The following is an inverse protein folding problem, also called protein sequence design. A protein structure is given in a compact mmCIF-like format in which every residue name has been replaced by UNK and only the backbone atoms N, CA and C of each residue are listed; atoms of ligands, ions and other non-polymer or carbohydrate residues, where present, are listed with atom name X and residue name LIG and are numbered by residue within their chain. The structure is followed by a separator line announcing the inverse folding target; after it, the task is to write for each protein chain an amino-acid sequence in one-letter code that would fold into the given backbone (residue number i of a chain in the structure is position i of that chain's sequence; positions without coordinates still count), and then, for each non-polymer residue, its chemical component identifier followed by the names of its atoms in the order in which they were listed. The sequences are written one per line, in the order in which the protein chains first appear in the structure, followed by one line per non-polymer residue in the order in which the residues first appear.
data_IF_207944415652
#
_entry.id   IF_207944415652
#
_cell.length_a   1.000
_cell.length_b   1.000
_cell.length_c   1.000
_cell.angle_alpha   90.00
_cell.angle_beta   90.00
_cell.angle_gamma   90.00
#
_symmetry.space_group_name_H-M   'P 1'
#
loop_
_entity.id
_entity.type
_entity.pdbx_description
1 polymer ?
#
# COMPACT_ATOMS: atom_id res chain seq x y z
N UNK A 1 29.85 21.42 28.12
CA UNK A 1 29.51 20.21 27.73
C UNK A 1 29.76 20.16 26.48
N UNK A 2 30.40 19.29 25.47
CA UNK A 2 30.18 19.38 24.16
C UNK A 2 29.18 18.29 23.50
N UNK A 3 27.98 19.05 22.87
CA UNK A 3 26.81 18.32 22.83
C UNK A 3 27.15 17.38 22.00
N UNK A 4 26.32 16.07 22.21
CA UNK A 4 26.41 14.61 21.57
C UNK A 4 26.27 15.30 19.61
N UNK A 5 27.01 14.44 19.25
CA UNK A 5 26.73 14.34 17.42
C UNK A 5 25.37 13.97 17.30
N UNK A 6 24.99 15.01 16.07
CA UNK A 6 23.52 14.91 16.22
C UNK A 6 23.66 13.44 15.03
N UNK A 7 22.61 12.51 15.81
CA UNK A 7 22.04 11.54 14.69
C UNK A 7 21.61 11.81 13.42
N UNK A 8 22.21 11.16 12.51
CA UNK A 8 21.33 11.51 10.89
C UNK A 8 21.62 9.45 10.43
N UNK A 9 21.82 9.02 10.99
CA UNK A 9 21.93 7.63 10.28
C UNK A 9 20.54 7.28 10.77
N UNK A 10 19.95 7.15 9.42
CA UNK A 10 18.36 5.90 9.69
C UNK A 10 18.66 4.42 9.86
N UNK A 11 17.93 3.69 10.67
CA UNK A 11 17.53 2.67 11.19
C UNK A 11 18.47 1.70 9.96
N UNK A 12 18.81 0.09 10.65
CA UNK A 12 19.33 -0.67 9.47
C UNK A 12 18.03 -0.99 8.63
N UNK A 13 18.74 -2.18 7.61
CA UNK A 13 17.73 -2.62 6.78
C UNK A 13 17.40 -3.59 6.91
N UNK A 14 15.96 -4.07 7.15
CA UNK A 14 15.46 -5.08 8.27
C UNK A 14 14.06 -5.49 6.93
N UNK A 15 13.85 -7.05 7.14
CA UNK A 15 13.07 -7.47 6.46
C UNK A 15 11.84 -7.88 7.09
N UNK A 16 10.48 -7.75 7.09
CA UNK A 16 9.05 -7.97 7.85
C UNK A 16 8.84 -9.30 6.90
N UNK A 17 8.26 -10.07 7.72
CA UNK A 17 7.99 -11.43 7.40
C UNK A 17 6.54 -11.69 7.99
N UNK A 18 5.79 -12.53 6.58
CA UNK A 18 4.06 -12.81 7.36
C UNK A 18 4.46 -14.16 7.84
N UNK A 19 4.03 -14.40 9.10
CA UNK A 19 3.63 -15.54 9.14
C UNK A 19 2.18 -15.92 9.76
N UNK A 20 1.92 -17.04 10.03
CA UNK A 20 0.35 -17.56 10.42
C UNK A 20 0.69 -18.80 11.53
N UNK A 21 0.20 -18.65 12.47
CA UNK A 21 -0.09 -20.40 13.55
C UNK A 21 -1.22 -20.61 13.94
N UNK A 22 -1.73 -21.49 13.74
CA UNK A 22 -3.16 -21.59 14.66
C UNK A 22 -3.45 -21.93 16.02
N UNK A 23 -2.28 -21.21 16.80
CA UNK A 23 -1.85 -21.42 18.46
C UNK A 23 -1.86 -19.39 18.29
N UNK A 24 -2.17 -18.84 17.43
CA UNK A 24 -1.26 -17.25 18.21
C UNK A 24 -2.61 -16.39 17.02
N UNK A 25 -3.21 -15.46 17.36
CA UNK A 25 -4.02 -14.36 17.04
C UNK A 25 -5.48 -15.50 16.46
N UNK A 26 -5.86 -16.34 16.69
CA UNK A 26 -6.52 -17.31 16.15
C UNK A 26 -6.38 -18.05 15.39
N UNK A 27 -5.19 -17.85 14.60
CA UNK A 27 -4.75 -18.46 13.55
C UNK A 27 -4.60 -17.27 11.74
N UNK A 28 -4.79 -16.22 12.62
CA UNK A 28 -4.55 -14.99 11.79
C UNK A 28 -3.49 -14.82 11.33
N UNK A 29 -3.35 -14.55 9.77
CA UNK A 29 -1.76 -13.59 9.46
C UNK A 29 -1.45 -12.64 9.95
N UNK A 30 -0.21 -12.57 10.44
CA UNK A 30 0.41 -11.47 11.53
C UNK A 30 1.80 -11.21 10.66
N UNK A 31 2.42 -9.90 10.88
CA UNK A 31 3.49 -9.32 10.62
C UNK A 31 4.85 -9.38 11.31
N UNK A 32 5.84 -10.16 11.46
CA UNK A 32 7.00 -9.95 12.43
C UNK A 32 7.94 -9.26 11.49
N UNK A 33 8.53 -8.17 12.55
CA UNK A 33 9.66 -7.51 11.96
C UNK A 33 10.16 -6.86 13.61
N UNK A 34 11.77 -6.10 12.69
CA UNK A 34 12.22 -6.05 13.62
C UNK A 34 13.64 -5.41 13.10
N UNK A 35 14.30 -4.52 13.51
CA UNK A 35 15.51 -3.54 13.36
C UNK A 35 16.26 -3.58 14.36
N UNK A 36 17.01 -3.34 13.98
CA UNK A 36 18.36 -2.40 14.74
C UNK A 36 18.60 -0.38 14.76
N UNK A 37 18.90 -0.11 15.23
CA UNK A 37 19.18 1.49 15.36
C UNK A 37 21.04 1.47 16.58
N UNK A 38 22.17 1.49 15.86
CA UNK A 38 23.12 2.09 16.64
C UNK A 38 23.88 2.83 16.61
N UNK A 39 22.70 4.24 17.10
CA UNK A 39 23.03 5.20 17.24
C UNK A 39 21.59 5.66 18.21
N UNK A 40 20.58 6.12 18.23
CA UNK A 40 19.90 6.63 19.20
C UNK A 40 18.59 5.61 19.35
N UNK A 41 18.53 4.69 18.61
CA UNK A 41 18.30 2.97 18.66
C UNK A 41 16.15 3.64 18.80
N UNK A 42 15.64 2.28 18.02
CA UNK A 42 13.65 2.62 17.47
C UNK A 42 13.00 3.30 18.38
N UNK A 43 12.17 4.25 18.12
CA UNK A 43 11.38 4.96 18.78
C UNK A 43 9.99 4.07 18.89
N UNK A 44 9.45 4.05 17.53
CA UNK A 44 8.21 3.13 17.27
C UNK A 44 7.71 2.75 15.58
N UNK A 45 7.76 1.98 15.41
CA UNK A 45 7.13 1.77 13.78
C UNK A 45 5.30 1.79 13.55
N UNK A 46 5.49 2.39 12.50
CA UNK A 46 4.36 2.39 11.96
C UNK A 46 4.06 1.44 10.69
N UNK A 47 2.89 1.04 10.20
CA UNK A 47 2.31 0.19 8.99
C UNK A 47 1.45 1.07 8.19
N UNK A 48 1.38 0.78 7.11
CA UNK A 48 0.77 1.27 6.14
C UNK A 48 -0.12 -0.52 4.78
N UNK A 49 -1.10 -0.59 5.04
CA UNK A 49 -1.76 -1.60 4.18
C UNK A 49 -2.52 -0.80 3.47
N UNK A 50 -2.23 -1.32 1.70
CA UNK A 50 -2.75 -0.50 0.20
C UNK A 50 -2.86 -1.73 -0.85
N UNK A 51 -3.48 -1.61 -0.91
CA UNK A 51 -4.11 -2.22 -2.69
C UNK A 51 -3.24 -1.69 -3.44
N UNK A 52 -2.62 -0.67 -3.10
CA UNK A 52 -1.85 -0.28 -4.59
C UNK A 52 -0.29 -0.08 -4.41
N UNK A 53 0.61 -0.68 -4.72
CA UNK A 53 2.43 -0.37 -5.23
C UNK A 53 2.61 1.05 -5.56
N UNK A 54 2.98 1.48 -4.74
CA UNK A 54 3.45 3.23 -4.38
C UNK A 54 4.91 3.13 -4.37
N UNK A 55 5.96 3.31 -4.79
CA UNK A 55 7.43 3.06 -5.14
C UNK A 55 7.76 4.68 -4.51
N UNK A 56 9.24 4.81 -3.81
CA UNK A 56 9.90 6.04 -3.92
C UNK A 56 9.23 6.96 -2.71
N UNK A 57 9.33 8.30 -2.64
CA UNK A 57 8.86 9.21 -1.47
C UNK A 57 8.05 9.52 -1.60
N UNK A 58 6.66 9.17 -2.19
CA UNK A 58 5.55 9.03 -2.85
C UNK A 58 4.49 8.21 -1.59
N UNK A 59 4.97 7.08 -0.89
CA UNK A 59 4.95 6.42 -0.06
C UNK A 59 4.41 7.11 1.38
N UNK A 60 4.96 7.73 1.93
CA UNK A 60 5.19 8.88 2.93
C UNK A 60 3.93 9.82 2.88
N UNK A 61 3.76 9.98 1.96
CA UNK A 61 1.85 10.78 1.90
C UNK A 61 0.75 10.37 1.46
N UNK A 62 0.90 8.92 1.74
CA UNK A 62 -0.29 7.99 1.12
C UNK A 62 -0.61 7.10 2.22
N UNK A 63 -2.37 7.20 2.14
CA UNK A 63 -3.05 6.02 3.07
C UNK A 63 -2.36 7.00 4.60
N UNK A 64 -3.18 6.35 5.46
CA UNK A 64 -3.07 6.33 6.58
C UNK A 64 -1.86 5.67 7.61
N UNK A 65 -0.87 5.98 7.80
CA UNK A 65 0.25 5.32 8.49
C UNK A 65 -0.47 4.85 10.58
N UNK A 66 -0.59 3.43 10.57
CA UNK A 66 -0.82 3.75 12.11
C UNK A 66 0.23 3.18 12.74
N UNK A 67 0.49 3.50 14.10
CA UNK A 67 1.86 3.01 14.60
C UNK A 67 1.61 0.81 15.77
N UNK A 68 2.20 0.13 15.20
CA UNK A 68 2.19 -0.66 15.50
C UNK A 68 3.85 -1.74 16.22
N UNK A 69 2.77 -2.80 16.81
CA UNK A 69 4.04 -3.19 17.27
C UNK A 69 3.76 -4.62 17.20
N UNK A 70 5.44 -5.29 16.57
CA UNK A 70 5.36 -6.95 15.95
C UNK A 70 5.70 -7.94 17.40
N UNK A 71 4.42 -8.73 17.54
CA UNK A 71 3.94 -9.11 16.40
C UNK A 71 2.61 -8.22 15.49
N UNK A 72 2.55 -8.03 14.83
CA UNK A 72 1.62 -6.92 14.05
C UNK A 72 0.37 -8.05 13.65
N UNK A 73 -0.87 -8.03 13.75
CA UNK A 73 -2.14 -9.04 13.17
C UNK A 73 -2.57 -7.61 11.93
N UNK A 74 -2.52 -8.73 10.55
CA UNK A 74 -2.89 -7.94 9.22
C UNK A 74 -4.09 -7.71 9.07
N UNK A 75 -4.92 -6.49 8.65
CA UNK A 75 -6.32 -6.14 8.35
C UNK A 75 -6.32 -6.98 7.24
N UNK A 76 -5.65 -7.02 6.26
CA UNK A 76 -5.59 -7.90 5.19
C UNK A 76 -5.24 -9.39 5.23
N UNK A 77 -6.32 -9.99 5.66
CA UNK A 77 -6.31 -11.20 6.04
C UNK A 77 -6.27 -12.44 4.65
N UNK A 78 -6.24 -11.79 3.59
CA UNK A 78 -6.73 -12.01 2.60
C UNK A 78 -4.81 -11.72 1.15
N UNK A 79 -4.31 -11.18 2.00
CA UNK A 79 -2.27 -10.82 1.12
C UNK A 79 -2.58 -10.29 0.31
N UNK A 80 -4.19 -9.19 -0.02
CA UNK A 80 -3.50 -8.91 -1.44
C UNK A 80 -2.80 -7.45 -1.67
N UNK A 81 -2.55 -7.28 -0.17
CA UNK A 81 -2.16 -5.10 -0.02
C UNK A 81 -0.88 -5.77 -0.09
N UNK A 82 -0.26 -4.43 -0.61
CA UNK A 82 1.38 -4.47 -0.03
C UNK A 82 1.40 -3.71 1.37
N UNK A 83 2.59 -4.25 2.00
CA UNK A 83 2.60 -3.54 3.70
C UNK A 83 3.69 -3.17 3.62
N UNK A 84 3.76 -1.92 4.24
CA UNK A 84 4.69 -0.88 4.56
C UNK A 84 5.46 -0.94 6.42
N UNK A 85 6.37 -0.72 6.42
CA UNK A 85 6.74 -1.19 7.67
C UNK A 85 7.68 0.08 7.57
N UNK A 86 7.69 1.18 8.57
CA UNK A 86 8.48 2.31 8.85
C UNK A 86 8.89 2.42 9.97
N UNK A 87 10.45 2.63 10.44
CA UNK A 87 10.88 2.17 11.78
C UNK A 87 10.99 3.72 11.95
N UNK A 88 11.27 4.35 12.71
CA UNK A 88 11.45 5.77 13.29
C UNK A 88 12.25 5.61 14.33
N UNK A 89 13.12 6.36 14.20
CA UNK A 89 14.25 6.62 15.15
C UNK A 89 13.63 7.66 16.19
N UNK A 90 14.65 8.03 17.62
CA UNK A 90 13.91 9.18 18.59
C UNK A 90 14.52 10.24 17.68
N UNK A 91 15.34 10.05 16.54
CA UNK A 91 16.09 11.56 16.27
C UNK A 91 14.97 11.83 15.02
N UNK A 92 13.79 10.92 14.53
CA UNK A 92 13.10 11.46 13.37
C UNK A 92 13.57 10.88 11.97
N UNK A 93 14.94 10.05 12.29
CA UNK A 93 15.35 9.23 11.14
C UNK A 93 14.63 8.24 10.67
N UNK A 94 14.06 7.64 9.64
CA UNK A 94 12.97 6.37 9.25
C UNK A 94 13.43 5.75 8.25
N UNK A 95 13.38 4.35 8.39
CA UNK A 95 13.72 3.57 7.45
C UNK A 95 12.20 2.38 6.65
N UNK A 96 11.67 2.50 6.03
CA UNK A 96 11.17 1.84 5.16
C UNK A 96 10.99 0.61 4.18
N UNK A 97 10.32 -0.43 4.73
CA UNK A 97 10.71 -2.00 4.39
C UNK A 97 9.27 -2.22 3.52
N UNK A 98 9.38 -3.08 2.86
CA UNK A 98 8.17 -2.70 1.69
C UNK A 98 7.82 -4.85 2.03
N UNK A 99 6.49 -5.44 2.40
CA UNK A 99 6.21 -6.44 1.90
C UNK A 99 5.15 -6.69 0.14
N UNK A 100 5.60 -7.15 -0.34
CA UNK A 100 4.71 -7.77 -1.69
C UNK A 100 3.35 -8.43 -1.58
N UNK A 101 2.32 -7.97 -2.18
CA UNK A 101 0.73 -8.91 -1.53
C UNK A 101 1.05 -10.37 -2.50
N UNK A 102 1.10 -11.19 -1.81
CA UNK A 102 0.69 -12.78 -2.24
C UNK A 102 -0.11 -13.05 -2.87
N UNK A 103 -0.88 -12.29 -3.40
CA UNK A 103 -2.38 -12.70 -4.30
C UNK A 103 -2.41 -11.13 -5.27
N UNK A 104 -2.07 -10.14 -5.58
CA UNK A 104 -2.14 -9.04 -5.97
C UNK A 104 -3.40 -9.09 -6.99
N UNK A 105 -3.90 -8.10 -6.92
CA UNK A 105 -5.43 -8.01 -7.32
C UNK A 105 -4.99 -7.52 -9.03
N UNK A 106 -5.93 -8.28 -9.28
CA UNK A 106 -6.05 -8.67 -10.94
C UNK A 106 -6.64 -7.01 -11.48
N UNK A 107 -6.03 -6.62 -12.54
CA UNK A 107 -6.81 -5.41 -13.69
C UNK A 107 -8.26 -5.38 -12.95
N UNK A 108 -8.91 -6.31 -13.49
CA UNK A 108 -10.39 -6.52 -14.07
C UNK A 108 -11.44 -6.39 -12.95
N UNK A 109 -10.89 -6.95 -10.99
CA UNK A 109 -11.10 -6.38 -9.74
C UNK A 109 -11.56 -4.79 -9.59
N UNK A 110 -10.37 -3.76 -10.30
CA UNK A 110 -10.41 -2.89 -10.23
C UNK A 110 -11.83 -2.22 -10.74
N UNK A 111 -13.06 -1.20 -9.76
CA UNK A 111 -14.37 -0.99 -10.05
C UNK A 111 -14.19 -0.08 -11.13
N UNK A 112 -13.33 0.75 -11.22
CA UNK A 112 -12.82 2.01 -11.78
C UNK A 112 -12.76 1.36 -13.30
N UNK A 113 -11.95 0.49 -13.61
CA UNK A 113 -12.03 -0.02 -15.24
C UNK A 113 -13.33 -0.38 -15.65
N UNK A 114 -14.29 -0.98 -14.47
CA UNK A 114 -15.91 -1.06 -14.98
C UNK A 114 -16.29 0.10 -15.79
N UNK A 115 -15.98 1.39 -14.96
CA UNK A 115 -16.66 2.43 -15.18
C UNK A 115 -16.26 3.11 -16.22
N UNK A 116 -15.30 2.92 -16.51
CA UNK A 116 -14.30 3.35 -17.88
C UNK A 116 -14.81 2.52 -19.12
N UNK A 117 -15.33 1.64 -18.84
CA UNK A 117 -15.51 0.39 -19.78
C UNK A 117 -16.92 0.98 -20.19
N UNK A 118 -18.25 0.97 -19.23
CA UNK A 118 -19.40 1.53 -19.53
C UNK A 118 -19.59 2.79 -20.33
N UNK A 119 -18.64 3.42 -19.51
CA UNK A 119 -18.85 5.35 -20.36
C UNK A 119 -18.28 5.10 -21.42
N UNK A 120 -17.16 4.43 -22.20
CA UNK A 120 -16.95 4.11 -23.54
C UNK A 120 -17.68 3.72 -24.31
N UNK A 121 -18.70 2.73 -23.78
CA UNK A 121 -19.97 1.56 -24.79
C UNK A 121 -21.06 2.58 -24.56
N UNK A 122 -20.94 3.36 -23.69
CA UNK A 122 -22.71 5.06 -23.45
C UNK A 122 -21.91 5.94 -24.80
N UNK A 123 -21.16 6.19 -24.45
CA UNK A 123 -19.98 7.47 -25.83
C UNK A 123 -20.27 6.59 -27.20
N UNK A 124 -20.22 5.44 -27.55
CA UNK A 124 -19.91 4.51 -28.98
C UNK A 124 -21.55 4.64 -29.07
N UNK A 125 -22.41 4.12 -28.54
CA UNK A 125 -23.71 3.73 -28.48
C UNK A 125 -24.62 5.53 -29.19
N UNK A 126 -24.31 6.50 -28.32
CA UNK A 126 -24.85 7.65 -28.15
C UNK A 126 -23.71 8.07 -29.97
N UNK A 127 -22.90 7.70 -30.52
CA UNK A 127 -22.11 7.98 -31.83
C UNK A 127 -22.80 7.42 -32.58
N UNK A 128 -23.44 6.19 -32.42
CA UNK A 128 -24.06 5.27 -33.03
C UNK A 128 -25.15 5.76 -33.73
N UNK A 129 -26.27 6.54 -32.63
CA UNK A 129 -26.98 7.12 -32.91
C UNK A 129 -27.53 8.18 -33.97
N UNK A 130 -26.25 9.30 -33.37
CA UNK A 130 -26.54 10.04 -33.99
C UNK A 130 -26.17 10.14 -35.41
N UNK A 131 -24.95 9.39 -35.77
CA UNK A 131 -24.84 8.33 -37.16
C UNK A 131 -25.79 8.27 -38.16
N UNK A 132 -26.57 7.05 -37.51
CA UNK A 132 -27.75 6.54 -37.71
C UNK A 132 -28.76 7.56 -38.21
N UNK A 133 -29.06 8.47 -37.37
CA UNK A 133 -30.31 9.35 -37.33
C UNK A 133 -29.70 10.95 -38.71
N UNK A 134 -28.50 10.94 -39.05
CA UNK A 134 -28.35 11.50 -40.12
C UNK A 134 -28.39 11.00 -41.29
N UNK A 135 -28.20 9.53 -41.71
CA UNK A 135 -28.57 8.98 -42.49
C UNK A 135 -29.86 8.47 -43.34
N UNK A 136 -30.75 8.48 -42.12
CA UNK A 136 -32.35 8.31 -42.51
C UNK A 136 -33.05 9.82 -43.07
N UNK A 137 -32.22 11.07 -42.53
CA UNK A 137 -32.57 12.28 -42.93
C UNK A 137 -32.18 12.55 -44.27
N UNK A 138 -30.66 12.33 -44.96
CA UNK A 138 -30.53 12.21 -46.37
C UNK A 138 -31.08 11.54 -47.22
N UNK A 139 -31.95 10.10 -46.96
CA UNK A 139 -32.84 9.46 -47.80
C UNK A 139 -34.19 10.23 -48.24
N UNK A 140 -34.74 10.82 -47.46
CA UNK A 140 -35.68 11.66 -47.58
C UNK A 140 -36.19 12.45 -48.81
#
# INVERSE_FOLDING_TARGET
MIPAPEDIEPPESFKPEIARDSTIFDGKWFLVFATQDKASGVDHYEILETRSGIVGTWIKRQGTWMKAESPYVLQDQNLRSWIYVKALDKTGNERIAVVKPRYPLKWYERWEIWIIIVLGLVIAYAVYKATRSKRQGARK
#
